data_IF_703757031873
#
_entry.id   IF_703757031873
#
_cell.length_a   1.000
_cell.length_b   1.000
_cell.length_c   1.000
_cell.angle_alpha   90.00
_cell.angle_beta   90.00
_cell.angle_gamma   90.00
#
_symmetry.space_group_name_H-M   'P 1'
#
loop_
_entity.id
_entity.type
_entity.pdbx_description
1 polymer ?
#
# COMPACT_ATOMS: atom_id res chain seq x y z
N UNK A 1 48.60 -27.66 -12.39
CA UNK A 1 49.65 -27.52 -12.81
C UNK A 1 49.80 -25.68 -11.94
N UNK A 2 50.87 -25.37 -11.43
CA UNK A 2 51.37 -24.67 -11.00
C UNK A 2 51.87 -23.25 -11.84
N UNK A 3 51.46 -22.12 -11.03
CA UNK A 3 52.66 -21.18 -11.03
C UNK A 3 52.21 -19.99 -10.45
N UNK A 4 52.56 -19.54 -9.20
CA UNK A 4 53.82 -18.61 -8.09
C UNK A 4 53.86 -17.70 -8.84
N UNK A 5 53.76 -16.29 -7.94
CA UNK A 5 54.59 -15.48 -7.55
C UNK A 5 55.42 -14.61 -8.57
N UNK A 6 54.91 -13.29 -8.87
CA UNK A 6 56.38 -12.31 -8.34
C UNK A 6 55.94 -10.99 -7.48
N UNK A 7 56.73 -10.71 -6.31
CA UNK A 7 57.19 -9.88 -5.56
C UNK A 7 58.07 -8.87 -6.29
N UNK A 8 57.32 -7.49 -6.22
CA UNK A 8 59.12 -6.19 -6.37
C UNK A 8 58.60 -5.28 -5.11
N UNK A 9 59.61 -5.65 -4.32
CA UNK A 9 59.82 -4.49 -3.48
C UNK A 9 60.90 -3.28 -4.11
N UNK A 10 60.47 -2.34 -3.99
CA UNK A 10 61.19 -1.26 -3.97
C UNK A 10 61.11 0.12 -2.72
N UNK A 11 62.06 0.85 -2.53
CA UNK A 11 62.02 1.72 -1.10
C UNK A 11 62.09 3.19 -1.76
N UNK A 12 61.60 3.60 0.08
CA UNK A 12 61.89 4.62 0.70
C UNK A 12 62.26 6.29 -0.16
N UNK A 13 61.84 7.51 -0.23
CA UNK A 13 62.29 8.55 0.28
C UNK A 13 61.10 9.45 0.79
N UNK A 14 62.43 9.90 2.22
CA UNK A 14 61.63 10.89 3.39
C UNK A 14 61.68 12.58 2.86
N UNK A 15 60.59 13.36 2.95
CA UNK A 15 60.59 14.50 2.97
C UNK A 15 59.77 15.35 3.93
N UNK A 16 59.87 15.99 5.13
CA UNK A 16 59.27 16.75 5.96
C UNK A 16 58.69 17.79 5.67
N UNK A 17 57.63 17.84 6.57
CA UNK A 17 56.81 18.82 7.06
C UNK A 17 56.11 19.70 6.56
N UNK A 18 54.76 20.24 6.68
CA UNK A 18 53.96 20.89 6.46
C UNK A 18 52.60 20.89 7.07
N UNK A 19 52.57 21.51 8.51
CA UNK A 19 51.17 21.73 8.97
C UNK A 19 50.47 22.90 8.42
N UNK A 20 49.14 22.38 7.86
CA UNK A 20 47.83 23.34 8.39
C UNK A 20 46.72 22.48 7.87
N UNK A 21 46.11 23.16 9.01
CA UNK A 21 45.23 22.71 9.91
C UNK A 21 44.00 23.28 8.87
N UNK A 22 43.30 22.40 8.22
CA UNK A 22 41.82 23.02 7.27
C UNK A 22 40.76 21.63 7.08
N UNK A 23 40.11 22.10 8.70
CA UNK A 23 38.88 21.02 8.52
C UNK A 23 37.77 21.73 7.38
N UNK A 24 38.00 21.09 6.40
CA UNK A 24 36.32 20.72 5.32
C UNK A 24 35.60 19.69 5.69
N UNK A 25 34.69 20.35 6.50
CA UNK A 25 33.49 19.61 6.88
C UNK A 25 32.77 19.61 5.06
N UNK A 26 33.00 18.50 4.50
CA UNK A 26 31.74 18.24 3.27
C UNK A 26 30.32 18.59 3.94
N UNK A 27 30.00 19.66 3.86
CA UNK A 27 28.34 19.49 3.93
C UNK A 27 27.61 18.42 2.69
N UNK A 28 27.24 17.68 3.14
CA UNK A 28 26.48 16.95 2.34
C UNK A 28 25.31 18.03 1.50
N UNK A 29 25.16 18.17 0.52
CA UNK A 29 24.07 19.71 -0.10
C UNK A 29 23.11 18.82 -0.01
N UNK A 30 22.26 19.05 1.06
CA UNK A 30 20.40 19.22 1.65
C UNK A 30 19.97 19.17 -0.24
N UNK A 31 19.30 18.59 -0.75
CA UNK A 31 18.55 18.90 -1.84
C UNK A 31 17.72 19.79 -1.65
N UNK A 32 17.48 20.88 -2.29
CA UNK A 32 16.63 22.03 -2.64
C UNK A 32 14.83 21.48 -1.66
N UNK A 33 14.79 22.31 -0.77
CA UNK A 33 13.31 21.41 0.05
C UNK A 33 12.24 22.26 -1.57
N UNK A 34 11.44 21.28 -1.99
CA UNK A 34 10.66 22.04 -3.02
C UNK A 34 9.59 22.37 -2.66
N UNK A 35 9.29 23.48 -3.34
CA UNK A 35 8.53 24.74 -3.40
C UNK A 35 6.72 24.14 -3.00
N UNK A 36 6.48 23.47 -1.52
CA UNK A 36 5.02 23.13 -1.27
C UNK A 36 3.93 23.93 -1.66
N UNK A 37 3.75 24.92 -2.41
CA UNK A 37 2.60 25.61 -2.67
C UNK A 37 3.13 26.13 -4.52
N UNK A 38 4.26 25.46 -4.88
CA UNK A 38 4.04 25.14 -6.29
C UNK A 38 2.77 23.81 -6.63
N UNK A 39 2.39 23.78 -7.44
CA UNK A 39 1.59 22.29 -8.64
C UNK A 39 2.68 21.26 -9.00
N UNK A 40 2.38 20.16 -8.49
CA UNK A 40 3.48 19.24 -9.07
C UNK A 40 3.50 19.03 -10.73
N UNK A 41 4.81 18.98 -11.71
CA UNK A 41 4.86 18.75 -12.61
C UNK A 41 4.30 17.06 -13.04
N UNK A 42 4.06 16.46 -12.31
CA UNK A 42 4.12 15.34 -12.10
C UNK A 42 3.62 14.36 -10.50
N UNK A 43 3.14 13.62 -10.54
CA UNK A 43 2.96 12.72 -8.90
C UNK A 43 3.17 11.62 -9.28
N UNK A 44 3.87 10.40 -7.74
CA UNK A 44 4.23 9.56 -7.93
C UNK A 44 3.18 8.72 -6.75
N UNK A 45 2.34 7.73 -7.45
CA UNK A 45 1.13 7.24 -6.60
C UNK A 45 2.15 6.11 -5.80
N UNK A 46 2.14 5.89 -4.79
CA UNK A 46 2.79 4.51 -4.06
C UNK A 46 1.75 3.37 -3.94
N UNK A 47 1.99 1.92 -4.43
CA UNK A 47 1.40 1.03 -4.33
C UNK A 47 1.44 -0.46 -4.30
N UNK A 48 0.75 -1.41 -3.79
CA UNK A 48 0.99 -2.61 -3.42
C UNK A 48 0.43 -3.26 -5.03
N UNK A 49 1.71 -3.74 -5.93
CA UNK A 49 1.12 -4.23 -6.71
C UNK A 49 0.67 -5.90 -6.89
N UNK A 50 0.24 -6.19 -6.10
CA UNK A 50 -0.46 -7.51 -5.66
C UNK A 50 -2.33 -6.81 -5.23
N UNK A 51 -2.60 -6.13 -4.57
CA UNK A 51 -3.94 -5.86 -4.36
C UNK A 51 -5.08 -5.68 -5.40
N UNK A 52 -4.83 -6.63 -6.07
CA UNK A 52 -6.36 -6.62 -6.84
C UNK A 52 -7.96 -6.80 -5.73
N UNK A 53 -8.52 -6.04 -6.83
CA UNK A 53 -8.49 -4.89 -8.45
C UNK A 53 -8.36 -3.49 -7.84
N UNK A 54 -7.87 -2.94 -6.98
CA UNK A 54 -7.79 -1.81 -6.99
C UNK A 54 -6.58 -1.42 -7.88
N UNK A 55 -5.08 -1.89 -7.53
CA UNK A 55 -3.93 -1.70 -8.02
C UNK A 55 -3.40 -3.11 -8.06
N UNK A 56 -2.83 -3.97 -9.10
CA UNK A 56 -2.54 -4.97 -9.32
C UNK A 56 -1.94 -5.31 -10.69
N UNK A 57 -0.81 -6.22 -10.57
CA UNK A 57 -0.77 -6.77 -12.00
C UNK A 57 -1.01 -7.51 -12.16
N UNK A 58 -1.32 -7.99 -13.97
CA UNK A 58 -2.19 -8.47 -14.55
C UNK A 58 -1.74 -9.70 -15.53
N UNK A 59 -1.80 -10.62 -16.35
CA UNK A 59 -1.66 -11.68 -16.45
C UNK A 59 -0.11 -11.58 -17.50
N UNK A 60 0.23 -10.25 -17.85
CA UNK A 60 0.89 -9.37 -18.96
C UNK A 60 2.37 -8.43 -18.09
N UNK A 61 2.32 -8.56 -16.64
CA UNK A 61 2.99 -7.84 -15.80
C UNK A 61 2.34 -6.51 -16.11
N UNK A 62 1.58 -6.10 -16.74
CA UNK A 62 0.91 -4.39 -16.92
C UNK A 62 0.04 -4.40 -15.16
N UNK A 63 0.67 -3.10 -14.95
CA UNK A 63 0.10 -2.32 -13.65
C UNK A 63 -1.42 -1.71 -13.98
N UNK A 64 -2.60 -2.32 -13.58
CA UNK A 64 -3.30 -2.14 -13.64
C UNK A 64 -4.61 -2.27 -12.67
N UNK A 65 -6.40 -2.04 -12.39
CA UNK A 65 -7.11 -1.92 -11.50
C UNK A 65 -7.95 -0.67 -11.29
N UNK A 66 -8.73 -1.00 -9.99
CA UNK A 66 -9.91 0.06 -10.21
C UNK A 66 -9.13 1.48 -9.58
N UNK A 67 -8.13 1.98 -8.83
CA UNK A 67 -7.48 2.64 -8.49
C UNK A 67 -6.54 3.43 -9.72
N UNK A 68 -6.27 2.88 -10.41
CA UNK A 68 -4.90 2.99 -11.42
C UNK A 68 -6.32 3.64 -12.90
N UNK A 69 -7.19 3.30 -13.02
CA UNK A 69 -8.00 4.00 -14.19
C UNK A 69 -8.65 5.44 -13.51
N UNK A 70 -8.93 5.25 -12.22
CA UNK A 70 -9.13 6.45 -11.24
C UNK A 70 -8.24 7.41 -11.70
N UNK A 71 -7.40 7.19 -11.31
CA UNK A 71 -6.08 7.97 -11.07
C UNK A 71 -5.49 8.57 -13.11
N UNK A 72 -5.68 7.72 -13.86
CA UNK A 72 -5.48 7.94 -15.78
C UNK A 72 -6.92 8.91 -15.61
N UNK A 73 -8.20 8.53 -15.01
CA UNK A 73 -8.90 10.00 -15.57
C UNK A 73 -8.53 11.09 -14.63
N UNK A 74 -8.42 10.91 -13.39
CA UNK A 74 -8.10 11.90 -12.70
C UNK A 74 -6.62 13.40 -13.43
N UNK A 75 -5.74 12.12 -13.64
CA UNK A 75 -4.63 12.98 -14.31
C UNK A 75 -4.58 13.32 -15.57
N UNK A 76 -6.00 13.55 -16.19
CA UNK A 76 -6.46 13.89 -17.00
C UNK A 76 -7.32 15.43 -17.52
N UNK A 77 -8.14 14.84 -15.86
CA UNK A 77 -8.86 16.19 -15.52
C UNK A 77 -7.77 17.17 -14.90
N UNK A 78 -7.03 16.91 -14.18
CA UNK A 78 -5.80 17.89 -13.75
C UNK A 78 -4.54 18.69 -14.55
N UNK A 79 -4.39 17.67 -15.41
CA UNK A 79 -3.89 18.19 -16.56
C UNK A 79 -2.11 17.64 -16.13
N UNK A 80 -1.84 16.38 -15.32
CA UNK A 80 -0.69 16.24 -14.44
C UNK A 80 -0.31 14.92 -14.34
N UNK A 81 0.36 14.24 -15.00
CA UNK A 81 0.89 12.94 -15.44
C UNK A 81 1.08 12.01 -13.68
N UNK A 82 -0.12 10.56 -13.46
CA UNK A 82 0.00 10.12 -12.20
C UNK A 82 0.64 9.14 -12.37
N UNK A 83 2.19 8.58 -12.18
CA UNK A 83 2.60 7.34 -12.37
C UNK A 83 2.34 6.70 -11.08
N UNK A 84 2.38 5.18 -11.29
CA UNK A 84 2.27 4.26 -10.07
C UNK A 84 3.87 3.58 -9.82
N UNK A 85 4.20 3.71 -8.62
CA UNK A 85 5.55 2.88 -8.01
C UNK A 85 5.04 1.96 -6.85
N UNK A 86 5.32 0.65 -8.01
CA UNK A 86 5.40 -0.55 -6.66
C UNK A 86 6.12 -0.38 -5.51
N UNK A 87 5.55 -0.65 -4.55
CA UNK A 87 6.54 -0.45 -3.10
C UNK A 87 6.59 -1.81 -2.43
N UNK A 88 7.41 -1.84 -1.24
CA UNK A 88 6.74 -2.54 -0.10
C UNK A 88 6.02 -1.87 0.82
N UNK A 89 4.52 -2.93 1.36
CA UNK A 89 3.38 -1.87 1.92
C UNK A 89 3.60 -1.76 3.36
N UNK A 90 4.63 -2.34 4.01
CA UNK A 90 5.03 -1.87 5.19
C UNK A 90 6.24 -0.74 5.08
N UNK A 91 6.62 -0.21 3.94
CA UNK A 91 7.71 0.74 4.02
C UNK A 91 6.69 2.54 3.30
N UNK A 92 5.62 2.15 3.43
CA UNK A 92 4.81 2.93 2.51
C UNK A 92 4.67 4.21 2.94
N UNK A 93 4.51 4.73 4.40
CA UNK A 93 4.50 6.12 5.78
C UNK A 93 6.15 6.76 4.61
N UNK A 94 7.51 5.64 5.23
CA UNK A 94 8.42 5.77 4.59
C UNK A 94 9.01 6.09 3.10
N UNK A 95 8.60 5.53 2.44
CA UNK A 95 8.50 6.33 1.18
C UNK A 95 7.90 7.07 0.57
N UNK A 96 6.56 7.94 1.34
CA UNK A 96 6.11 8.46 1.27
C UNK A 96 7.04 10.24 2.15
N UNK A 97 7.07 10.58 3.48
CA UNK A 97 8.07 11.33 3.87
C UNK A 97 9.56 11.38 3.25
N UNK A 98 10.36 10.14 2.55
CA UNK A 98 11.61 10.92 1.85
C UNK A 98 10.93 11.28 1.11
N UNK A 99 9.80 11.48 0.16
CA UNK A 99 9.21 12.22 -1.06
C UNK A 99 9.73 10.93 -2.24
N UNK A 100 10.03 9.82 -1.78
CA UNK A 100 9.98 8.74 -2.71
C UNK A 100 8.59 8.62 -3.48
N UNK A 101 7.85 8.81 -3.07
CA UNK A 101 6.15 8.98 -3.51
C UNK A 101 5.20 10.35 -3.08
N UNK A 102 4.71 10.99 -3.72
CA UNK A 102 4.06 12.01 -3.38
C UNK A 102 2.75 11.84 -2.63
N UNK A 103 2.24 10.23 -2.98
CA UNK A 103 0.69 10.04 -2.23
C UNK A 103 0.96 8.23 -1.83
N UNK A 104 0.15 7.89 -0.91
CA UNK A 104 -0.45 6.39 -1.06
C UNK A 104 -1.93 6.02 -1.73
N UNK A 105 -1.82 5.95 -3.37
CA UNK A 105 -3.31 5.31 -3.67
C UNK A 105 -3.24 4.08 -4.36
N UNK A 106 -4.18 2.91 -3.40
CA UNK A 106 -3.68 1.87 -3.50
C UNK A 106 -5.25 1.47 -2.80
N UNK A 107 -6.59 1.39 -2.57
CA UNK A 107 -7.66 0.99 -1.17
C UNK A 107 -6.73 1.69 -0.06
N UNK A 108 -6.79 2.95 -0.10
CA UNK A 108 -5.49 3.12 1.55
C UNK A 108 -6.86 3.70 2.15
N UNK A 109 -6.91 2.78 3.48
CA UNK A 109 -7.87 2.86 4.48
C UNK A 109 -7.48 3.50 5.19
N UNK A 110 -8.63 5.17 5.09
CA UNK A 110 -8.81 6.31 6.01
C UNK A 110 -8.54 6.02 7.45
N UNK A 111 -7.90 5.71 8.34
CA UNK A 111 -7.92 5.29 9.74
C UNK A 111 -8.00 6.56 10.90
N UNK A 112 -7.72 6.33 11.90
CA UNK A 112 -7.51 7.33 13.07
C UNK A 112 -6.46 7.53 13.24
N UNK A 113 -5.61 6.66 13.30
CA UNK A 113 -4.32 6.65 13.27
C UNK A 113 -3.17 7.56 12.31
N UNK A 114 -3.45 6.74 11.15
CA UNK A 114 -3.12 7.20 9.74
C UNK A 114 -3.63 8.79 9.75
N UNK A 115 -4.52 9.56 10.07
CA UNK A 115 -5.02 10.39 9.57
C UNK A 115 -4.23 11.82 11.20
N UNK A 116 -3.61 11.22 12.25
CA UNK A 116 -2.89 11.90 13.35
C UNK A 116 -1.75 12.01 12.34
N UNK A 117 -1.20 11.23 11.43
CA UNK A 117 0.37 11.76 10.84
C UNK A 117 -0.09 12.15 9.34
N UNK A 118 -0.98 11.80 8.68
CA UNK A 118 -1.04 11.94 7.16
C UNK A 118 -2.19 13.29 6.64
N UNK A 119 -2.23 13.08 5.28
CA UNK A 119 -3.20 14.30 5.32
C UNK A 119 -4.45 13.07 3.95
N UNK A 120 -5.55 13.49 3.94
CA UNK A 120 -6.14 12.86 2.99
C UNK A 120 -7.00 13.31 2.42
N UNK A 121 -7.55 13.07 0.97
CA UNK A 121 -8.33 13.55 0.22
C UNK A 121 -10.13 12.89 0.83
N UNK A 122 -10.81 13.79 0.58
CA UNK A 122 -12.32 13.37 0.82
C UNK A 122 -11.81 11.73 0.27
N UNK A 123 -12.75 10.38 0.99
CA UNK A 123 -13.04 9.15 0.88
C UNK A 123 -14.07 9.22 -0.75
N UNK A 124 -13.18 8.31 -1.12
CA UNK A 124 -14.18 8.10 -2.62
C UNK A 124 -14.51 6.30 -2.81
N UNK A 125 -14.67 5.44 -1.71
CA UNK A 125 -15.57 4.28 -1.88
C UNK A 125 -15.22 3.70 -0.14
N UNK A 126 -16.77 3.39 0.03
CA UNK A 126 -16.55 2.62 1.13
C UNK A 126 -15.79 1.16 1.27
N UNK A 127 -15.25 0.91 2.50
CA UNK A 127 -14.71 -0.27 2.83
C UNK A 127 -14.97 -1.46 3.95
N UNK A 128 -14.57 -2.26 4.04
CA UNK A 128 -14.86 -3.29 5.05
C UNK A 128 -13.98 -4.20 5.31
N UNK A 129 -13.61 -5.01 6.18
CA UNK A 129 -12.65 -5.77 6.63
C UNK A 129 -13.63 -7.02 7.19
N UNK A 130 -13.48 -8.17 6.49
CA UNK A 130 -14.03 -9.26 6.94
C UNK A 130 -12.87 -10.40 6.97
N UNK A 131 -13.54 -11.59 7.91
CA UNK A 131 -12.89 -12.84 7.52
C UNK A 131 -13.24 -13.90 6.49
N UNK A 132 -11.80 -14.25 5.85
CA UNK A 132 -12.34 -15.22 4.83
C UNK A 132 -11.41 -16.70 5.35
N UNK A 133 -12.38 -17.84 5.18
CA UNK A 133 -12.22 -19.21 5.07
C UNK A 133 -12.45 -19.86 4.09
N UNK A 134 -11.76 -20.93 4.00
CA UNK A 134 -11.87 -21.91 2.94
C UNK A 134 -13.44 -22.21 2.65
N UNK A 135 -13.70 -22.72 1.59
CA UNK A 135 -15.12 -22.75 1.19
C UNK A 135 -15.63 -24.45 2.19
N UNK A 136 -15.18 -25.29 2.42
CA UNK A 136 -15.42 -26.57 3.67
C UNK A 136 -15.03 -26.56 4.62
N UNK A 137 -14.31 -25.08 5.59
CA UNK A 137 -14.32 -24.67 6.77
C UNK A 137 -14.94 -24.80 7.31
N UNK A 138 -14.59 -25.46 8.81
CA UNK A 138 -15.96 -25.83 10.03
C UNK A 138 -16.44 -24.88 10.39
N UNK A 139 -15.02 -23.47 10.55
CA UNK A 139 -15.63 -22.28 10.63
C UNK A 139 -16.73 -21.52 10.43
N UNK A 140 -17.68 -21.14 10.92
CA UNK A 140 -19.18 -20.68 10.59
C UNK A 140 -19.65 -18.93 10.68
N UNK A 141 -18.89 -18.70 11.87
CA UNK A 141 -18.77 -17.16 12.28
C UNK A 141 -17.68 -16.90 13.05
N UNK A 142 -16.94 -15.98 12.85
CA UNK A 142 -16.27 -15.27 14.22
C UNK A 142 -15.43 -15.65 15.14
N UNK A 143 -16.60 -15.98 15.90
CA UNK A 143 -16.40 -16.45 17.25
C UNK A 143 -15.82 -18.08 17.59
N UNK A 144 -15.66 -18.85 15.82
CA UNK A 144 -15.29 -19.73 16.10
C UNK A 144 -13.97 -20.15 15.53
N UNK A 145 -13.38 -18.88 15.49
CA UNK A 145 -11.81 -18.32 15.22
C UNK A 145 -10.96 -18.38 16.29
N UNK A 146 -11.34 -17.99 17.67
CA UNK A 146 -10.81 -18.32 19.23
C UNK A 146 -9.70 -19.98 18.59
N UNK A 147 -8.92 -19.26 19.29
CA UNK A 147 -7.59 -20.38 19.64
C UNK A 147 -7.43 -20.72 18.02
N UNK A 148 -7.43 -20.20 16.86
CA UNK A 148 -7.22 -20.38 15.71
C UNK A 148 -5.70 -19.95 14.83
N UNK A 149 -5.52 -19.71 13.84
CA UNK A 149 -4.38 -19.28 12.99
C UNK A 149 -5.28 -18.14 12.46
N UNK A 150 -4.88 -16.96 12.49
CA UNK A 150 -5.01 -15.90 11.15
C UNK A 150 -4.05 -15.25 10.54
N UNK A 151 -4.04 -15.29 9.04
CA UNK A 151 -2.90 -14.49 8.09
C UNK A 151 -3.13 -13.11 7.91
N UNK A 152 -2.57 -12.38 8.27
CA UNK A 152 -2.90 -10.66 7.72
C UNK A 152 -2.10 -10.20 7.11
N UNK A 153 -2.24 -9.19 6.43
CA UNK A 153 -1.19 -8.31 5.34
C UNK A 153 -0.18 -7.91 6.41
N UNK A 154 0.88 -6.79 7.07
CA UNK A 154 1.47 -7.04 7.47
C UNK A 154 1.38 -4.89 7.24
N UNK A 155 1.14 -4.45 8.12
CA UNK A 155 1.18 -2.62 8.11
C UNK A 155 0.00 -2.55 7.62
N UNK A 156 -0.89 -3.47 7.62
CA UNK A 156 -2.48 -3.07 6.84
C UNK A 156 -3.68 -3.18 8.19
N UNK A 157 -4.33 -2.08 7.37
CA UNK A 157 -5.63 -1.79 8.57
C UNK A 157 -6.18 -3.31 9.46
N UNK A 158 -5.57 -4.56 8.60
CA UNK A 158 -6.36 -5.69 9.76
C UNK A 158 -5.20 -6.01 11.23
N UNK A 159 -4.07 -5.23 10.54
CA UNK A 159 -2.96 -5.40 11.75
C UNK A 159 -3.42 -4.35 13.19
N UNK A 160 -3.36 -3.17 12.45
CA UNK A 160 -4.20 -1.88 12.83
C UNK A 160 -4.89 -2.47 14.06
N UNK A 161 -6.41 -3.08 13.66
CA UNK A 161 -7.38 -3.72 14.48
C UNK A 161 -6.93 -4.52 15.55
N UNK A 162 -6.13 -5.73 15.27
CA UNK A 162 -5.43 -6.15 16.09
C UNK A 162 -4.34 -5.52 17.15
N UNK A 163 -4.39 -4.68 16.46
CA UNK A 163 -2.77 -4.02 17.58
C UNK A 163 -3.84 -2.62 18.27
N UNK A 164 -4.85 -2.66 18.14
CA UNK A 164 -5.98 -1.78 19.15
C UNK A 164 -6.87 -2.69 19.69
N UNK A 165 -6.71 -3.72 19.22
CA UNK A 165 -7.76 -4.60 20.04
C UNK A 165 -6.93 -6.08 20.87
N UNK A 166 -6.09 -5.72 22.06
CA UNK A 166 -5.45 -6.87 22.30
C UNK A 166 -6.12 -7.94 23.14
N UNK A 167 -7.76 -8.21 23.17
CA UNK A 167 -8.47 -8.95 23.78
C UNK A 167 -8.57 -10.09 22.31
N UNK A 168 -9.14 -9.62 21.41
CA UNK A 168 -9.26 -9.69 20.02
C UNK A 168 -8.03 -10.45 19.69
N UNK A 169 -6.35 -9.84 19.44
CA UNK A 169 -5.50 -10.60 19.50
C UNK A 169 -5.11 -11.41 19.84
N UNK A 170 -5.29 -11.84 21.18
CA UNK A 170 -4.72 -12.42 22.45
C UNK A 170 -6.21 -13.88 21.72
N UNK A 171 -7.00 -13.57 21.13
CA UNK A 171 -8.46 -14.84 20.99
C UNK A 171 -7.92 -15.57 20.14
N UNK A 172 -6.79 -15.34 18.80
CA UNK A 172 -6.28 -16.24 18.34
C UNK A 172 -4.74 -17.25 19.00
N UNK A 173 -5.24 -18.53 18.01
CA UNK A 173 -4.09 -19.50 18.56
C UNK A 173 -2.73 -18.72 17.71
N UNK A 174 -2.59 -18.19 16.73
CA UNK A 174 -0.96 -18.11 15.99
C UNK A 174 -1.91 -17.15 15.11
N UNK A 175 -1.30 -15.72 15.50
CA UNK A 175 -1.33 -14.45 13.95
C UNK A 175 0.18 -14.77 13.32
N UNK A 176 0.04 -14.88 11.62
CA UNK A 176 0.87 -14.50 10.61
C UNK A 176 0.65 -13.44 10.13
N UNK A 177 1.88 -12.21 10.10
CA UNK A 177 1.71 -11.31 9.37
C UNK A 177 2.94 -11.40 7.83
N UNK A 178 2.39 -11.10 6.86
CA UNK A 178 2.93 -11.53 5.31
C UNK A 178 3.15 -10.14 4.72
N UNK A 179 4.54 -9.82 3.91
CA UNK A 179 4.38 -8.86 3.11
C UNK A 179 3.20 -8.57 2.20
N UNK A 180 2.52 -9.39 1.44
CA UNK A 180 1.43 -9.24 0.18
C UNK A 180 0.40 -10.34 1.13
N UNK A 181 -0.68 -9.91 0.84
CA UNK A 181 -2.45 -10.87 0.77
C UNK A 181 -2.22 -11.96 0.00
N UNK A 182 -1.65 -12.24 -1.04
CA UNK A 182 -1.26 -13.10 -1.64
C UNK A 182 -0.49 -14.29 -1.31
N UNK A 183 0.38 -14.32 -0.13
CA UNK A 183 1.07 -15.43 1.02
C UNK A 183 0.12 -15.33 1.57
N UNK A 184 -0.96 -14.58 2.06
CA UNK A 184 -1.80 -14.47 3.08
C UNK A 184 -3.06 -15.83 2.72
N UNK A 185 -3.53 -15.77 1.34
CA UNK A 185 -4.35 -16.70 0.56
C UNK A 185 -3.58 -17.94 0.55
N UNK A 186 -2.46 -17.59 0.05
CA UNK A 186 -1.76 -19.31 0.00
C UNK A 186 -1.43 -20.07 1.51
N UNK A 187 -1.32 -19.26 2.46
CA UNK A 187 -1.18 -20.02 3.23
C UNK A 187 -2.77 -20.52 3.41
N UNK A 188 -3.50 -20.13 3.70
CA UNK A 188 -4.80 -20.48 3.92
C UNK A 188 -5.22 -21.44 3.06
N UNK A 189 -5.18 -21.33 1.97
CA UNK A 189 -4.77 -22.71 0.76
C UNK A 189 -4.70 -24.15 0.96
N UNK A 190 -3.40 -23.66 1.77
CA UNK A 190 -2.54 -24.97 1.85
C UNK A 190 -2.69 -25.51 3.79
N UNK A 191 -4.03 -24.59 4.23
CA UNK A 191 -4.42 -25.33 5.68
C UNK A 191 -2.97 -24.70 6.68
N UNK A 192 -2.53 -23.59 6.59
CA UNK A 192 -1.51 -23.53 7.41
C UNK A 192 -2.28 -22.15 8.01
N UNK A 193 -2.81 -21.45 7.72
CA UNK A 193 -4.28 -20.40 8.75
C UNK A 193 -4.75 -20.93 8.45
N UNK A 194 -6.04 -21.25 9.01
CA UNK A 194 -7.54 -21.04 9.52
C UNK A 194 -8.74 -19.80 8.59
N UNK A 195 -7.59 -18.81 8.32
CA UNK A 195 -8.57 -17.27 8.25
C UNK A 195 -7.59 -16.28 7.91
N UNK A 196 -8.29 -15.75 6.87
CA UNK A 196 -7.40 -14.54 6.36
C UNK A 196 -8.41 -13.27 7.33
N UNK A 197 -8.02 -12.26 7.31
CA UNK A 197 -8.70 -10.72 7.82
C UNK A 197 -8.45 -9.75 6.56
N UNK A 198 -9.13 -9.25 5.76
CA UNK A 198 -8.26 -9.05 4.60
C UNK A 198 -10.39 -8.01 4.56
N UNK A 199 -10.01 -6.94 3.10
CA UNK A 199 -10.84 -6.07 2.52
C UNK A 199 -11.52 -6.90 1.75
N UNK A 200 -12.88 -6.59 1.91
CA UNK A 200 -14.46 -7.41 1.13
C UNK A 200 -13.78 -7.44 -0.38
N UNK A 201 -13.36 -5.73 -1.28
CA UNK A 201 -13.12 -5.85 -2.56
C UNK A 201 -12.26 -6.72 -3.03
N UNK A 202 -11.12 -7.17 -2.01
CA UNK A 202 -10.24 -8.38 -2.59
C UNK A 202 -10.69 -9.27 -2.60
N UNK A 203 -11.48 -9.86 -1.59
CA UNK A 203 -12.14 -10.85 -1.08
C UNK A 203 -13.24 -11.28 -2.35
N UNK A 204 -13.59 -10.36 -2.48
CA UNK A 204 -14.54 -10.98 -3.48
C UNK A 204 -14.00 -10.51 -5.02
N UNK A 205 -13.15 -10.35 -5.31
CA UNK A 205 -11.91 -10.30 -6.65
C UNK A 205 -11.49 -11.77 -6.72
N UNK A 206 -11.15 -12.58 -5.18
CA UNK A 206 -10.32 -13.47 -5.57
C UNK A 206 -11.59 -14.39 -5.50
N UNK A 207 -12.61 -14.52 -4.69
CA UNK A 207 -13.45 -15.42 -4.86
C UNK A 207 -14.25 -15.40 -6.64
N UNK A 208 -13.93 -14.67 -7.57
CA UNK A 208 -14.32 -14.51 -8.87
C UNK A 208 -13.39 -15.07 -9.91
N UNK A 209 -11.92 -14.99 -9.41
CA UNK A 209 -10.60 -15.93 -9.54
C UNK A 209 -10.78 -16.84 -9.27
N UNK A 210 -11.57 -17.44 -8.34
CA UNK A 210 -11.75 -19.09 -7.76
C UNK A 210 -12.53 -19.43 -7.01
N UNK A 211 -14.01 -19.79 -8.01
CA UNK A 211 -15.19 -20.31 -7.35
C UNK A 211 -15.44 -21.20 -6.61
N UNK A 212 -15.78 -21.10 -5.55
CA UNK A 212 -16.15 -22.26 -4.67
C UNK A 212 -14.97 -22.19 -4.04
N UNK A 213 -13.90 -21.35 -3.96
CA UNK A 213 -12.49 -21.60 -3.08
C UNK A 213 -12.83 -21.63 -1.72
N UNK A 214 -13.26 -19.88 -1.70
CA UNK A 214 -13.75 -19.50 -0.34
C UNK A 214 -14.85 -18.67 -0.29
N UNK A 215 -14.88 -18.41 1.26
CA UNK A 215 -15.86 -17.67 1.58
C UNK A 215 -15.92 -16.88 2.30
N UNK A 216 -16.64 -15.88 3.27
CA UNK A 216 -16.93 -14.96 3.81
C UNK A 216 -17.36 -15.29 5.26
N UNK A 217 -17.03 -14.99 6.64
CA UNK A 217 -17.73 -15.11 7.72
C UNK A 217 -18.95 -13.87 7.49
N UNK A 218 -19.73 -14.55 8.23
CA UNK A 218 -20.76 -13.21 8.53
C UNK A 218 -20.30 -12.34 9.57
N UNK A 219 -20.62 -11.14 9.12
CA UNK A 219 -20.30 -10.20 10.16
C UNK A 219 -19.30 -9.03 9.64
N UNK A 220 -19.04 -7.83 9.66
CA UNK A 220 -18.48 -7.17 9.67
C UNK A 220 -17.20 -6.61 10.56
N UNK A 221 -15.70 -6.96 10.56
CA UNK A 221 -15.08 -6.59 11.78
C UNK A 221 -14.41 -4.94 11.79
N UNK A 222 -14.46 -4.16 10.65
CA UNK A 222 -14.60 -3.10 10.45
C UNK A 222 -15.44 -2.43 9.51
N UNK A 223 -15.92 -1.33 9.85
CA UNK A 223 -16.68 -0.36 8.49
C UNK A 223 -15.75 0.97 8.42
N UNK A 224 -15.03 1.24 7.17
CA UNK A 224 -13.83 2.05 6.71
C UNK A 224 -13.95 3.07 5.24
N UNK A 225 -12.81 3.51 4.72
CA UNK A 225 -13.29 4.24 3.81
C UNK A 225 -11.91 4.64 3.40
N UNK A 226 -11.88 4.29 1.78
CA UNK A 226 -10.34 4.39 0.80
C UNK A 226 -10.05 5.80 0.62
N UNK A 227 -9.41 5.79 0.91
CA UNK A 227 -9.00 7.86 0.90
C UNK A 227 -7.28 7.91 -0.03
N UNK A 228 -7.03 8.72 -0.68
CA UNK A 228 -5.56 8.75 -0.82
C UNK A 228 -4.86 9.60 0.20
N UNK A 229 -3.78 8.86 0.53
CA UNK A 229 -2.57 9.23 1.97
C UNK A 229 -1.48 9.99 0.81
N UNK A 230 -1.57 11.34 1.91
CA UNK A 230 -0.76 12.42 1.10
C UNK A 230 0.17 12.88 2.78
N UNK A 231 1.07 13.86 2.62
CA UNK A 231 2.32 14.50 3.23
C UNK A 231 1.23 14.93 4.66
N UNK A 232 1.65 15.49 5.79
CA UNK A 232 0.32 15.99 6.24
C UNK A 232 0.31 17.59 6.11
N UNK A 233 0.94 18.43 5.45
CA UNK A 233 1.26 19.58 5.02
C UNK A 233 1.07 20.02 3.48
N UNK A 234 0.79 18.87 3.28
CA UNK A 234 0.97 19.19 1.39
C UNK A 234 -0.58 18.92 0.95
N UNK A 235 -1.22 20.66 1.71
CA UNK A 235 -2.60 20.89 1.02
C UNK A 235 -2.83 21.16 -0.23
N UNK A 236 -1.63 21.72 -0.77
CA UNK A 236 -2.21 21.65 -2.59
C UNK A 236 -2.72 20.22 -3.04
N UNK A 237 -1.73 18.82 -2.84
CA UNK A 237 -1.79 17.61 -3.54
C UNK A 237 -2.60 17.55 -3.26
N UNK A 238 -3.50 17.51 -1.55
CA UNK A 238 -4.68 17.34 -1.17
C UNK A 238 -6.04 17.79 -2.10
N UNK A 239 -5.63 19.43 -1.79
CA UNK A 239 -6.99 20.00 -2.98
C UNK A 239 -7.01 19.91 -4.26
N UNK A 240 -5.82 19.51 -5.21
CA UNK A 240 -5.70 19.11 -6.17
C UNK A 240 -6.48 17.64 -6.71
N UNK A 241 -6.26 16.73 -5.96
CA UNK A 241 -6.41 15.39 -6.08
C UNK A 241 -8.33 15.59 -5.36
N UNK A 242 -8.69 16.16 -4.86
CA UNK A 242 -9.83 16.19 -4.90
C UNK A 242 -10.77 16.97 -5.68
N UNK A 243 -10.39 18.02 -6.35
CA UNK A 243 -10.88 18.30 -7.56
C UNK A 243 -10.89 17.65 -8.96
N UNK A 244 -9.80 16.80 -8.85
CA UNK A 244 -9.70 15.83 -9.87
C UNK A 244 -10.87 15.09 -9.64
N UNK A 245 -10.86 14.47 -8.23
CA UNK A 245 -11.88 13.50 -8.67
C UNK A 245 -13.17 13.45 -8.60
N UNK A 246 -13.61 14.58 -7.91
CA UNK A 246 -14.73 15.74 -8.08
C UNK A 246 -15.26 15.94 -9.76
N UNK A 247 -14.42 16.12 -10.49
CA UNK A 247 -14.54 16.36 -12.02
C UNK A 247 -14.52 14.74 -12.37
N UNK A 248 -13.88 13.93 -11.90
CA UNK A 248 -14.42 12.66 -12.85
C UNK A 248 -15.71 11.86 -12.03
N UNK A 249 -15.83 12.03 -11.15
CA UNK A 249 -17.11 11.76 -10.46
C UNK A 249 -18.64 12.76 -11.26
N UNK A 250 -18.34 13.72 -11.20
CA UNK A 250 -19.29 14.75 -12.23
C UNK A 250 -19.49 14.26 -13.47
N UNK A 251 -18.80 14.19 -14.26
CA UNK A 251 -18.45 13.47 -15.62
C UNK A 251 -18.95 12.28 -15.91
N UNK A 252 -19.12 11.12 -14.78
CA UNK A 252 -19.90 9.96 -14.76
C UNK A 252 -18.32 8.97 -14.98
N UNK A 253 -16.99 9.41 -15.13
CA UNK A 253 -16.16 8.19 -16.06
C UNK A 253 -16.14 7.04 -14.33
N UNK A 254 -15.86 7.90 -13.16
CA UNK A 254 -15.78 6.74 -12.17
C UNK A 254 -16.90 6.01 -11.82
N UNK A 255 -18.04 6.41 -11.93
CA UNK A 255 -19.27 5.54 -12.29
C UNK A 255 -18.93 4.16 -13.48
N UNK A 256 -18.75 4.47 -14.71
CA UNK A 256 -18.15 3.58 -15.89
C UNK A 256 -16.91 2.41 -15.51
N UNK A 257 -15.75 3.19 -14.61
CA UNK A 257 -14.44 2.49 -14.21
C UNK A 257 -15.33 1.75 -12.79
N UNK A 258 -15.97 2.31 -12.19
CA UNK A 258 -16.53 1.59 -10.90
C UNK A 258 -17.37 -0.06 -11.68
N UNK A 259 -18.27 0.54 -12.92
CA UNK A 259 -18.73 -0.68 -13.52
C UNK A 259 -18.11 -1.89 -14.03
N UNK A 260 -16.93 -1.29 -14.69
CA UNK A 260 -15.85 -2.21 -14.87
C UNK A 260 -15.09 -3.43 -13.76
N UNK A 261 -15.38 -2.88 -12.82
CA UNK A 261 -14.39 -3.42 -11.83
C UNK A 261 -14.81 -4.16 -10.86
N UNK A 262 -16.07 -3.87 -10.57
CA UNK A 262 -17.19 -3.90 -9.54
C UNK A 262 -18.45 -4.40 -9.88
N UNK A 263 -19.07 -4.07 -11.35
CA UNK A 263 -20.54 -4.59 -11.78
C UNK A 263 -21.19 -3.99 -11.31
N UNK A 264 -20.58 -2.95 -10.04
CA UNK A 264 -21.42 -2.08 -9.56
C UNK A 264 -21.05 -0.60 -9.52
N UNK A 265 -21.68 0.52 -9.77
CA UNK A 265 -21.42 1.78 -9.17
C UNK A 265 -21.48 1.94 -7.54
N UNK A 266 -20.04 1.95 -6.84
CA UNK A 266 -19.55 2.05 -5.42
C UNK A 266 -19.16 2.99 -4.98
N UNK A 267 -18.58 4.23 -6.23
CA UNK A 267 -17.84 5.20 -5.95
C UNK A 267 -19.07 6.28 -5.02
N UNK A 268 -18.18 7.07 -3.74
CA UNK A 268 -18.67 7.92 -3.21
C UNK A 268 -18.99 9.47 -3.88
N UNK A 269 -20.50 9.92 -3.79
CA UNK A 269 -20.45 11.32 -4.19
C UNK A 269 -19.96 12.22 -3.33
#
# INVERSE_FOLDING_TARGET
>A
MNWKKMIVIGALACGAAGLMTGGGGEKKAEAPAADKSAKPTKIVAGMDDTFAPMGFRDDKGEIVGFDIDMAKAVSKEIGIPIEFKPIDWASKETELESGRIDCIWNGFTMTPERQKVLAFTKPYMDNVQVYVVLADSAVQKAEDLKGKKLSIQESSTAQTLLDRDENLKKSFGEIKAYPDLTACFMDLESGRADAVLADTCLIEYYMTKKPNKFRELPGEVSKDKFSIGIKKDNKVLVDLLNDGIAKVIKNGEAAKISQKWFGKDIVLK
#
